data_IF_363986149605
#
_entry.id   IF_363986149605
#
_cell.length_a   1.000
_cell.length_b   1.000
_cell.length_c   1.000
_cell.angle_alpha   90.00
_cell.angle_beta   90.00
_cell.angle_gamma   90.00
#
_symmetry.space_group_name_H-M   'P 1'
#
loop_
_entity.id
_entity.type
_entity.pdbx_description
1 polymer ?
#
# COMPACT_ATOMS: atom_id res chain seq x y z
N UNK A 1 -17.30 -8.65 -13.29
CA UNK A 1 -15.87 -7.74 -13.35
C UNK A 1 -15.99 -7.39 -11.76
N UNK A 2 -14.46 -7.62 -11.57
CA UNK A 2 -14.15 -7.28 -9.87
C UNK A 2 -15.03 -6.59 -9.04
N UNK A 3 -15.52 -5.29 -9.73
CA UNK A 3 -16.47 -4.58 -8.82
C UNK A 3 -17.93 -4.61 -8.95
N UNK A 4 -18.33 -5.63 -9.49
CA UNK A 4 -19.62 -6.35 -9.32
C UNK A 4 -19.86 -7.22 -8.18
N UNK A 5 -18.73 -7.64 -7.24
CA UNK A 5 -18.71 -8.33 -6.17
C UNK A 5 -19.20 -9.61 -6.16
N UNK A 6 -19.66 -9.98 -7.41
CA UNK A 6 -19.86 -11.55 -7.49
C UNK A 6 -18.75 -12.75 -7.05
N UNK A 7 -18.37 -12.26 -6.46
CA UNK A 7 -17.86 -13.34 -5.54
C UNK A 7 -17.45 -13.65 -3.60
N UNK A 8 -17.11 -14.57 -3.64
CA UNK A 8 -17.31 -15.61 -1.70
C UNK A 8 -15.45 -14.90 -1.99
N UNK A 9 -14.80 -14.85 -2.32
CA UNK A 9 -13.76 -14.42 -2.43
C UNK A 9 -12.70 -14.15 -3.17
N UNK A 10 -11.87 -13.01 -3.07
CA UNK A 10 -10.88 -12.77 -4.38
C UNK A 10 -9.19 -12.61 -4.06
N UNK A 11 -8.61 -13.11 -4.47
CA UNK A 11 -7.20 -12.37 -4.75
C UNK A 11 -6.56 -11.35 -5.01
N UNK A 12 -6.47 -10.25 -3.85
CA UNK A 12 -6.05 -9.26 -4.89
C UNK A 12 -4.51 -8.61 -4.41
N UNK A 13 -3.63 -8.07 -5.61
CA UNK A 13 -2.42 -7.56 -4.94
C UNK A 13 -2.70 -6.04 -4.76
N UNK A 14 -2.19 -5.99 -3.17
CA UNK A 14 -2.41 -4.49 -2.25
C UNK A 14 -0.97 -4.11 -1.53
N UNK A 15 -0.54 -2.75 -2.32
CA UNK A 15 0.54 -2.34 -2.58
C UNK A 15 0.36 -1.18 -1.41
N UNK A 16 0.30 -1.11 -0.23
CA UNK A 16 -0.14 -0.03 1.34
C UNK A 16 1.40 1.08 0.36
N UNK A 17 1.05 2.68 0.98
CA UNK A 17 2.17 3.39 0.43
C UNK A 17 2.85 3.24 1.55
N UNK A 18 3.99 4.20 1.29
CA UNK A 18 4.90 4.44 2.44
C UNK A 18 4.09 5.20 3.46
N UNK A 19 3.29 6.58 2.69
CA UNK A 19 2.23 7.18 3.29
C UNK A 19 1.09 7.23 3.46
N UNK A 20 0.49 6.54 4.60
CA UNK A 20 -1.00 5.91 4.23
C UNK A 20 -1.73 6.96 4.60
N UNK A 21 -3.13 7.34 3.90
CA UNK A 21 -3.61 7.90 4.16
C UNK A 21 -5.29 8.15 3.35
N UNK A 22 -5.41 8.75 1.97
CA UNK A 22 -6.69 8.36 1.35
C UNK A 22 -6.94 7.43 0.83
N UNK A 23 -5.86 6.79 0.32
CA UNK A 23 -5.77 5.44 -0.39
C UNK A 23 -6.81 3.99 0.27
N UNK A 24 -6.30 4.34 2.47
CA UNK A 24 -7.12 3.55 2.71
C UNK A 24 -8.44 3.70 3.13
N UNK A 25 -8.80 4.76 3.01
CA UNK A 25 -10.51 5.28 2.77
C UNK A 25 -10.57 4.89 1.41
N UNK A 26 -10.27 4.62 0.31
CA UNK A 26 -10.66 4.58 -0.58
C UNK A 26 -11.17 2.48 -0.79
N UNK A 27 -10.45 1.94 -0.26
CA UNK A 27 -10.29 0.66 0.24
C UNK A 27 -10.96 0.08 1.32
N UNK A 28 -11.33 0.84 2.51
CA UNK A 28 -11.74 -0.20 3.58
C UNK A 28 -12.96 0.97 4.38
N UNK A 29 -12.93 2.02 4.07
CA UNK A 29 -13.93 2.68 4.85
C UNK A 29 -15.17 2.41 4.50
N UNK A 30 -15.93 2.38 5.37
CA UNK A 30 -17.37 2.14 5.43
C UNK A 30 -18.32 2.94 4.82
N UNK A 31 -18.30 4.25 4.62
CA UNK A 31 -18.69 5.08 3.44
C UNK A 31 -19.17 4.71 2.27
N UNK A 32 -18.04 3.49 1.41
CA UNK A 32 -17.79 2.86 0.04
C UNK A 32 -17.87 1.35 0.32
N UNK A 33 -18.61 0.95 1.49
CA UNK A 33 -18.97 -0.42 1.42
C UNK A 33 -20.10 -0.85 0.79
N UNK A 34 -21.57 0.08 0.72
CA UNK A 34 -22.38 -0.47 0.05
C UNK A 34 -22.57 0.58 -1.35
N UNK A 35 -21.38 0.94 -1.57
CA UNK A 35 -21.60 1.83 -3.05
C UNK A 35 -20.91 0.84 -4.03
N UNK A 36 -22.05 0.94 -5.30
CA UNK A 36 -21.78 0.12 -6.49
C UNK A 36 -20.58 0.73 -7.28
N UNK A 37 -19.56 -0.31 -7.48
CA UNK A 37 -18.42 0.56 -8.42
C UNK A 37 -17.54 0.45 -7.31
N UNK A 38 -17.28 0.56 -5.95
CA UNK A 38 -16.17 0.85 -4.77
C UNK A 38 -15.52 -0.35 -4.78
N UNK A 39 -13.89 0.33 -4.55
CA UNK A 39 -12.90 -0.41 -4.14
C UNK A 39 -13.07 -1.07 -2.78
N UNK A 40 -13.68 -0.69 -2.15
CA UNK A 40 -14.18 -1.34 -0.64
C UNK A 40 -14.43 -2.55 -0.76
N UNK A 41 -14.37 -3.70 -1.59
CA UNK A 41 -14.34 -5.04 -1.88
C UNK A 41 -14.62 -5.78 -1.17
N UNK A 42 -14.34 -5.66 0.57
CA UNK A 42 -14.59 -6.46 1.39
C UNK A 42 -15.83 -5.97 2.04
N UNK A 43 -16.52 -5.04 1.80
CA UNK A 43 -17.92 -4.53 2.27
C UNK A 43 -18.12 -4.25 3.87
N UNK A 44 -16.69 -4.51 4.29
CA UNK A 44 -16.67 -4.03 5.87
C UNK A 44 -17.04 -2.25 6.49
N UNK A 45 -17.61 -2.44 6.63
CA UNK A 45 -18.51 -1.07 7.43
C UNK A 45 -18.28 -1.53 9.41
N UNK A 46 -16.87 -1.07 9.70
CA UNK A 46 -16.48 -0.91 11.66
C UNK A 46 -16.17 0.58 11.61
N UNK A 47 -17.00 0.71 12.27
CA UNK A 47 -16.85 2.19 13.11
C UNK A 47 -15.09 2.67 13.95
N UNK A 48 -14.86 1.69 14.39
CA UNK A 48 -13.54 1.99 14.97
C UNK A 48 -12.63 1.81 13.64
N UNK A 49 -12.12 0.98 12.75
CA UNK A 49 -11.62 1.23 11.84
C UNK A 49 -11.10 2.44 11.01
N UNK A 50 -13.03 2.58 10.55
CA UNK A 50 -13.74 4.23 10.24
C UNK A 50 -12.92 5.03 10.95
N UNK A 51 -12.29 5.30 12.00
CA UNK A 51 -11.95 6.20 12.94
C UNK A 51 -10.62 6.15 12.99
N UNK A 52 -10.30 5.10 12.45
CA UNK A 52 -8.15 4.96 12.33
C UNK A 52 -8.02 5.51 11.12
N UNK A 53 -9.01 5.32 9.77
CA UNK A 53 -8.42 5.86 8.35
C UNK A 53 -8.46 7.05 9.03
N UNK A 54 -9.94 8.13 9.68
CA UNK A 54 -9.71 9.60 9.50
C UNK A 54 -8.84 10.12 10.50
N UNK A 55 -8.29 9.31 11.75
CA UNK A 55 -6.94 9.89 12.24
C UNK A 55 -5.64 9.56 11.21
N UNK A 56 -5.60 8.70 10.00
CA UNK A 56 -4.26 8.55 9.56
C UNK A 56 -4.57 10.00 8.28
N UNK A 57 -6.02 10.41 8.05
CA UNK A 57 -5.78 11.53 7.16
C UNK A 57 -5.84 12.58 7.38
N UNK A 58 -6.16 13.12 8.71
CA UNK A 58 -5.61 14.05 9.74
C UNK A 58 -4.52 14.27 10.25
N UNK A 59 -3.22 13.61 10.30
CA UNK A 59 -2.12 13.51 10.94
C UNK A 59 -1.40 14.54 10.39
N UNK A 60 -0.50 15.12 11.08
CA UNK A 60 -0.43 16.50 10.68
C UNK A 60 1.55 16.15 10.81
N UNK A 61 1.72 15.36 11.58
CA UNK A 61 3.20 15.49 11.89
C UNK A 61 3.84 13.89 11.56
N UNK A 62 4.50 13.57 11.57
CA UNK A 62 5.39 11.91 11.45
C UNK A 62 5.23 10.94 12.59
N UNK A 63 4.96 11.31 14.21
CA UNK A 63 4.56 10.82 15.13
C UNK A 63 3.03 10.75 15.28
N UNK A 64 2.20 11.30 14.88
CA UNK A 64 0.89 11.15 14.68
C UNK A 64 0.55 9.83 13.32
N UNK A 65 1.54 10.24 12.47
CA UNK A 65 0.94 9.64 11.35
C UNK A 65 1.54 7.93 11.64
N UNK A 66 2.65 7.64 12.44
CA UNK A 66 2.83 6.97 13.00
C UNK A 66 2.48 6.09 14.22
N UNK A 67 1.74 6.63 15.24
CA UNK A 67 0.75 6.36 16.08
C UNK A 67 -0.88 5.73 14.96
N UNK A 68 -1.19 6.84 13.99
CA UNK A 68 -2.46 6.16 13.59
C UNK A 68 -2.25 4.97 12.65
N UNK A 69 -1.85 5.19 12.13
CA UNK A 69 -0.97 3.65 11.20
C UNK A 69 -0.47 2.43 12.11
N UNK A 70 -0.04 2.60 13.12
CA UNK A 70 -0.25 1.51 14.11
C UNK A 70 -1.83 1.29 14.61
N UNK A 71 -2.40 2.35 15.09
CA UNK A 71 -3.81 1.85 15.29
C UNK A 71 -5.18 1.02 14.45
N UNK A 72 -4.84 1.39 13.08
CA UNK A 72 -5.23 1.27 11.95
C UNK A 72 -4.61 -0.40 11.61
N UNK A 73 -3.42 -0.57 11.76
CA UNK A 73 -2.84 -1.79 11.27
C UNK A 73 -3.88 -2.74 12.38
N UNK A 74 -3.82 -2.09 13.73
CA UNK A 74 -4.57 -3.59 14.49
C UNK A 74 -6.03 -3.50 14.37
N UNK A 75 -6.24 -2.06 14.20
CA UNK A 75 -8.44 -2.91 14.08
C UNK A 75 -8.13 -3.23 12.62
N UNK A 76 -7.63 -3.32 11.84
CA UNK A 76 -7.70 -3.85 10.40
C UNK A 76 -7.58 -5.57 10.14
N UNK A 77 -6.34 -5.71 11.09
CA UNK A 77 -6.46 -7.26 10.88
C UNK A 77 -7.19 -7.86 12.46
N UNK A 78 -8.28 -6.90 12.95
CA UNK A 78 -9.04 -8.09 13.53
C UNK A 78 -10.65 -7.77 12.60
N UNK A 79 -10.47 -6.93 11.87
CA UNK A 79 -11.91 -7.28 11.01
C UNK A 79 -12.00 -8.68 10.21
N UNK A 80 -10.82 -9.09 9.84
CA UNK A 80 -10.19 -10.26 9.08
C UNK A 80 -11.16 -10.39 7.62
N UNK A 81 -10.60 -8.77 7.20
CA UNK A 81 -11.17 -8.34 5.90
C UNK A 81 -10.16 -8.87 4.72
N UNK A 82 -9.26 -9.28 5.29
CA UNK A 82 -8.05 -9.78 4.32
C UNK A 82 -7.27 -10.85 4.77
N UNK A 83 -6.66 -12.09 4.18
CA UNK A 83 -5.72 -12.74 4.57
C UNK A 83 -4.26 -12.40 3.82
N UNK A 84 -3.35 -12.28 4.63
CA UNK A 84 -2.24 -12.23 4.15
C UNK A 84 -1.76 -13.01 3.72
N UNK A 85 -1.03 -12.88 2.50
CA UNK A 85 -0.08 -13.52 1.43
C UNK A 85 1.46 -13.54 1.58
N UNK A 86 2.11 -13.22 0.73
CA UNK A 86 3.25 -12.92 0.81
C UNK A 86 3.49 -11.78 0.03
N UNK A 87 4.89 -11.42 0.23
CA UNK A 87 5.46 -10.69 -0.32
C UNK A 87 6.74 -10.52 -0.51
N UNK A 88 7.98 -9.83 -1.12
CA UNK A 88 9.25 -10.12 -1.42
C UNK A 88 9.74 -8.84 -0.74
N UNK A 89 10.81 -8.65 0.04
CA UNK A 89 11.64 -7.59 0.37
C UNK A 89 12.68 -7.50 -0.18
N UNK A 90 13.14 -7.96 -2.05
CA UNK A 90 14.01 -8.01 -2.67
C UNK A 90 13.57 -7.23 -3.70
N UNK A 91 14.18 -6.41 -4.43
CA UNK A 91 14.03 -6.38 -5.93
C UNK A 91 15.13 -6.99 -6.90
N UNK A 92 14.56 -7.82 -7.71
CA UNK A 92 15.63 -8.42 -8.74
C UNK A 92 15.86 -7.60 -9.60
N UNK A 93 16.81 -7.39 -9.85
CA UNK A 93 17.50 -6.40 -11.21
C UNK A 93 18.42 -7.17 -12.20
N UNK A 94 18.69 -7.25 -13.44
CA UNK A 94 19.64 -7.57 -14.37
C UNK A 94 19.92 -6.51 -15.06
N UNK A 95 21.38 -6.36 -15.96
CA UNK A 95 21.49 -5.40 -16.48
C UNK A 95 23.41 -5.58 -17.46
N UNK A 96 23.40 -5.21 -18.07
CA UNK A 96 25.06 -5.24 -19.03
C UNK A 96 25.80 -4.44 -18.17
N UNK A 97 27.11 -5.23 -18.20
CA UNK A 97 27.95 -4.19 -17.45
C UNK A 97 28.64 -3.19 -18.60
N UNK A 98 27.84 -2.32 -18.44
CA UNK A 98 27.89 -1.37 -19.49
C UNK A 98 27.26 0.32 -18.83
N UNK A 99 26.63 -0.25 -17.70
CA UNK A 99 25.73 0.98 -17.12
C UNK A 99 26.67 1.36 -15.70
N UNK A 100 27.32 2.73 -15.75
CA UNK A 100 27.02 3.08 -14.23
C UNK A 100 26.40 3.62 -13.41
N UNK A 101 26.25 3.16 -11.92
CA UNK A 101 25.15 3.38 -11.04
C UNK A 101 25.63 4.08 -10.03
N UNK A 102 24.57 5.16 -9.45
CA UNK A 102 24.56 6.01 -7.83
C UNK A 102 24.92 4.55 -7.21
N UNK A 103 26.20 5.11 -5.87
CA UNK A 103 26.51 4.60 -4.76
C UNK A 103 25.23 4.27 -3.74
N UNK A 104 24.43 5.20 -3.49
CA UNK A 104 22.82 5.18 -2.66
C UNK A 104 22.24 3.93 -3.04
N UNK A 105 22.11 3.32 -4.52
CA UNK A 105 21.58 2.15 -4.80
C UNK A 105 22.34 0.94 -4.31
N UNK A 106 23.05 1.26 -3.92
CA UNK A 106 24.60 -0.14 -3.40
C UNK A 106 23.66 -0.10 -1.69
N UNK A 107 23.76 0.61 -1.67
CA UNK A 107 23.25 0.61 0.15
C UNK A 107 21.79 0.69 0.95
N UNK A 108 20.85 0.56 -0.50
CA UNK A 108 19.58 -0.13 0.07
C UNK A 108 18.37 0.96 -0.59
N UNK A 109 18.62 1.70 -1.43
CA UNK A 109 17.30 2.90 -1.64
C UNK A 109 16.87 1.67 -3.01
N UNK A 110 15.86 1.78 -2.43
CA UNK A 110 15.08 1.03 -3.66
C UNK A 110 15.57 1.51 -5.49
N UNK A 111 16.24 0.39 -6.26
CA UNK A 111 16.49 1.00 -7.54
C UNK A 111 15.65 2.06 -8.42
N UNK A 112 15.81 3.46 -8.46
CA UNK A 112 15.32 4.17 -8.95
C UNK A 112 15.48 4.19 -10.65
N UNK A 113 14.65 4.61 -11.53
CA UNK A 113 14.48 4.03 -12.98
C UNK A 113 15.89 4.56 -13.48
N UNK A 114 16.41 4.00 -14.23
CA UNK A 114 17.59 3.93 -15.36
C UNK A 114 17.67 5.21 -15.71
N UNK A 115 16.67 6.63 -15.72
CA UNK A 115 16.97 7.55 -15.49
C UNK A 115 18.79 8.03 -14.80
N UNK A 116 18.98 7.67 -13.68
CA UNK A 116 20.06 7.98 -12.94
C UNK A 116 21.53 7.11 -13.08
N UNK A 117 21.51 6.25 -14.28
CA UNK A 117 22.00 5.58 -14.89
C UNK A 117 22.94 5.98 -16.03
N UNK A 118 24.57 5.70 -16.16
CA UNK A 118 25.04 6.41 -17.39
C UNK A 118 25.60 5.03 -18.05
N UNK A 119 26.17 5.39 -19.35
CA UNK A 119 26.80 4.22 -20.16
C UNK A 119 28.25 5.05 -19.50
N UNK A 120 28.90 3.42 -19.98
CA UNK A 120 30.46 3.64 -19.26
C UNK A 120 31.43 4.17 -20.60
N UNK A 121 30.77 3.97 -21.13
CA UNK A 121 31.19 3.94 -23.28
C UNK A 121 29.84 4.22 -24.26
N UNK A 122 30.60 5.74 -24.67
CA UNK A 122 29.57 6.47 -25.60
C UNK A 122 29.93 5.74 -26.71
#
# INVERSE_FOLDING_TARGET
MMLDRAFDMATLSWSPQPLPGSAERLLWHGDLADMEGSYALSGINDPALNATIEALEAARSPAELVAAGRAFDRVFRHTLAMLPLWRTNETWLAWWDRFGRPHAEETGFPPAPMERWWALEA
#
